data_IF_827713886565
#
_entry.id   IF_827713886565
#
_cell.length_a   1.000
_cell.length_b   1.000
_cell.length_c   1.000
_cell.angle_alpha   90.00
_cell.angle_beta   90.00
_cell.angle_gamma   90.00
#
_symmetry.space_group_name_H-M   'P 1'
#
loop_
_entity.id
_entity.type
_entity.pdbx_description
1 polymer ?
#
# COMPACT_ATOMS: atom_id res chain seq x y z
N UNK A 1 17.30 18.63 -16.20
CA UNK A 1 16.29 18.15 -15.13
C UNK A 1 15.78 19.60 -13.77
N UNK A 2 15.66 20.71 -14.15
CA UNK A 2 15.40 21.37 -12.91
C UNK A 2 13.78 21.90 -13.83
N UNK A 3 13.78 22.27 -15.31
CA UNK A 3 12.50 22.57 -15.76
C UNK A 3 11.39 20.98 -15.58
N UNK A 4 12.28 20.17 -15.60
CA UNK A 4 11.18 18.66 -15.62
C UNK A 4 10.71 18.69 -14.08
N UNK A 5 11.76 19.06 -12.95
CA UNK A 5 11.17 18.86 -11.81
C UNK A 5 10.02 19.69 -11.21
N UNK A 6 10.15 21.05 -11.96
CA UNK A 6 9.30 22.24 -12.21
C UNK A 6 7.73 22.23 -12.33
N UNK A 7 7.54 21.01 -13.47
CA UNK A 7 6.34 20.31 -14.17
C UNK A 7 5.67 19.67 -13.09
N UNK A 8 6.58 18.65 -12.18
CA UNK A 8 5.89 18.06 -11.23
C UNK A 8 4.89 18.24 -10.04
N UNK A 9 3.77 18.64 -9.90
CA UNK A 9 3.23 19.46 -8.53
C UNK A 9 3.97 18.12 -7.21
N UNK A 10 3.61 17.32 -7.36
CA UNK A 10 3.55 16.31 -6.25
C UNK A 10 2.51 16.32 -5.67
N UNK A 11 2.23 15.11 -4.78
CA UNK A 11 1.24 14.83 -3.72
C UNK A 11 1.21 13.99 -2.83
N UNK A 12 0.63 13.88 -1.82
CA UNK A 12 0.78 13.25 -1.01
C UNK A 12 1.30 10.92 -0.58
N UNK A 13 1.49 10.92 -2.11
CA UNK A 13 1.41 9.55 -2.87
C UNK A 13 3.12 9.72 -3.53
N UNK A 14 3.67 11.49 -3.65
CA UNK A 14 4.88 10.96 -4.19
C UNK A 14 5.33 10.96 -3.74
N UNK A 15 7.13 9.79 -4.42
CA UNK A 15 8.49 9.65 -3.57
C UNK A 15 9.31 10.16 -4.21
N UNK A 16 10.00 11.00 -3.64
CA UNK A 16 11.21 11.95 -4.16
C UNK A 16 12.66 11.28 -4.00
N UNK A 17 13.29 10.56 -5.32
CA UNK A 17 14.73 9.60 -5.29
C UNK A 17 15.90 10.63 -5.70
N UNK A 18 16.77 11.42 -5.09
CA UNK A 18 17.53 12.21 -5.28
C UNK A 18 18.96 11.31 -5.84
N UNK A 19 19.49 10.77 -6.91
CA UNK A 19 20.61 9.89 -7.02
C UNK A 19 21.38 10.79 -8.00
N UNK A 20 22.42 11.87 -7.58
CA UNK A 20 22.97 12.57 -8.71
C UNK A 20 24.31 12.19 -8.64
N UNK A 21 25.36 12.71 -9.73
CA UNK A 21 26.43 12.05 -9.61
C UNK A 21 27.00 13.45 -8.83
N UNK A 22 26.78 14.30 -8.49
CA UNK A 22 26.98 15.32 -7.90
C UNK A 22 26.52 16.49 -6.92
N UNK A 23 27.21 16.98 -6.05
CA UNK A 23 26.90 17.48 -4.80
C UNK A 23 25.57 18.70 -5.54
N UNK A 24 26.35 19.42 -5.97
CA UNK A 24 25.22 20.68 -6.85
C UNK A 24 24.17 20.06 -7.41
N UNK A 25 23.71 19.51 -7.78
CA UNK A 25 22.94 19.02 -8.27
C UNK A 25 21.59 18.35 -7.00
N UNK A 26 21.67 17.65 -6.24
CA UNK A 26 21.18 17.18 -5.17
C UNK A 26 20.78 18.18 -4.49
N UNK A 27 21.39 19.24 -4.35
CA UNK A 27 20.93 20.54 -3.60
C UNK A 27 19.85 21.24 -4.45
N UNK A 28 20.23 21.85 -5.91
CA UNK A 28 19.10 22.11 -6.53
C UNK A 28 17.75 21.31 -6.73
N UNK A 29 18.40 20.47 -6.98
CA UNK A 29 16.77 19.49 -7.32
C UNK A 29 16.11 19.03 -5.42
N UNK A 30 17.01 18.89 -4.38
CA UNK A 30 16.03 19.43 -2.94
C UNK A 30 15.51 20.66 -3.14
N UNK A 31 16.36 21.89 -3.61
CA UNK A 31 15.77 23.34 -3.16
C UNK A 31 14.19 23.07 -4.04
N UNK A 32 13.54 22.36 -5.33
CA UNK A 32 12.94 22.41 -6.11
C UNK A 32 11.59 21.21 -5.75
N UNK A 33 11.84 20.56 -4.80
CA UNK A 33 10.89 19.40 -3.91
C UNK A 33 10.99 19.92 -2.80
N UNK A 34 11.67 20.55 -2.05
CA UNK A 34 11.17 20.50 -0.14
C UNK A 34 9.75 21.23 -0.33
N UNK A 35 9.61 22.06 -1.22
CA UNK A 35 8.39 22.92 -1.51
C UNK A 35 7.18 22.06 -1.21
N UNK A 36 7.23 20.85 -2.16
CA UNK A 36 6.00 20.05 -3.02
C UNK A 36 5.51 18.66 -1.72
N UNK A 37 4.46 18.98 -1.97
CA UNK A 37 3.70 17.79 -1.15
C UNK A 37 4.47 16.77 -1.44
N UNK A 38 4.36 15.69 -0.68
CA UNK A 38 5.20 14.34 -0.68
C UNK A 38 4.99 13.43 0.08
N UNK A 39 5.01 11.98 -0.16
CA UNK A 39 5.10 10.87 0.55
C UNK A 39 6.73 11.01 1.23
N UNK A 40 7.28 10.91 0.67
CA UNK A 40 9.09 10.91 1.01
C UNK A 40 10.20 11.58 -0.30
N UNK A 41 11.17 12.38 0.63
CA UNK A 41 12.38 12.57 0.28
C UNK A 41 13.49 12.11 0.67
N UNK A 42 14.04 11.04 -0.35
CA UNK A 42 14.96 10.59 -0.06
C UNK A 42 16.61 11.22 -0.90
N UNK A 43 17.68 11.10 -0.75
CA UNK A 43 18.95 11.80 -0.94
C UNK A 43 19.48 10.67 -0.80
N UNK A 44 20.35 10.25 -1.70
CA UNK A 44 22.11 9.37 -1.86
C UNK A 44 23.26 10.59 -1.63
N UNK A 45 23.95 10.01 -0.45
CA UNK A 45 25.32 10.56 -0.08
C UNK A 45 25.95 10.00 1.31
N UNK A 46 27.16 10.69 1.53
CA UNK A 46 27.44 10.57 3.01
C UNK A 46 26.73 10.93 4.00
N UNK A 47 27.00 10.57 5.24
CA UNK A 47 26.54 11.49 6.53
C UNK A 47 26.94 12.79 6.08
N UNK A 48 28.41 13.40 6.35
CA UNK A 48 29.06 14.07 6.17
C UNK A 48 28.67 15.41 5.27
N UNK A 49 28.31 14.68 3.69
CA UNK A 49 27.47 15.16 2.49
C UNK A 49 25.57 15.58 2.95
N UNK A 50 25.27 14.60 3.69
CA UNK A 50 24.12 15.01 3.83
C UNK A 50 23.57 16.05 5.01
N UNK A 51 24.58 16.38 5.83
CA UNK A 51 24.71 17.34 6.87
C UNK A 51 24.86 18.84 6.29
N UNK A 52 26.15 19.29 5.02
CA UNK A 52 26.12 19.81 4.82
C UNK A 52 25.12 20.94 3.76
N UNK A 53 24.61 19.23 3.27
CA UNK A 53 23.06 20.08 1.65
C UNK A 53 21.89 20.30 2.89
N UNK A 54 21.89 19.59 4.16
CA UNK A 54 20.83 19.85 4.97
C UNK A 54 20.83 21.22 5.26
N UNK A 55 22.28 21.62 5.90
CA UNK A 55 22.45 22.95 6.56
C UNK A 55 22.37 24.15 5.74
N UNK A 56 22.75 23.84 3.67
CA UNK A 56 22.45 25.10 3.09
C UNK A 56 21.28 25.24 3.07
N UNK A 57 20.27 24.32 2.73
CA UNK A 57 18.87 24.32 2.53
C UNK A 57 18.38 25.51 4.11
N UNK A 58 18.39 24.84 5.30
CA UNK A 58 18.38 26.08 6.49
C UNK A 58 18.65 27.65 6.40
N UNK A 59 19.66 27.83 5.57
CA UNK A 59 20.55 28.85 5.32
C UNK A 59 19.44 29.70 4.18
N UNK A 60 19.28 29.12 3.83
CA UNK A 60 18.22 29.53 2.29
C UNK A 60 16.63 29.62 2.75
N UNK A 61 16.83 29.63 3.35
CA UNK A 61 15.68 29.77 4.45
C UNK A 61 14.18 28.50 4.12
N UNK A 62 14.98 27.26 4.54
CA UNK A 62 13.53 25.95 4.47
C UNK A 62 13.42 26.04 5.20
N UNK A 63 12.08 25.12 5.71
CA UNK A 63 11.65 25.01 6.83
C UNK A 63 12.82 23.75 7.65
N UNK A 64 13.12 24.08 8.84
CA UNK A 64 13.39 22.59 9.40
C UNK A 64 13.25 21.36 9.72
N UNK A 65 11.17 21.41 9.83
CA UNK A 65 10.39 20.23 10.13
C UNK A 65 10.72 19.43 8.37
N UNK A 66 10.60 20.49 7.36
CA UNK A 66 10.51 18.96 5.98
C UNK A 66 12.03 18.94 5.87
N UNK A 67 13.00 19.60 6.17
CA UNK A 67 14.59 19.21 6.07
C UNK A 67 14.79 18.07 6.63
N UNK A 68 14.07 17.78 8.07
CA UNK A 68 14.11 16.72 8.92
C UNK A 68 13.41 15.36 8.51
N UNK A 69 12.49 15.40 7.85
CA UNK A 69 11.91 14.56 6.66
C UNK A 69 12.97 14.22 5.77
N UNK A 70 13.69 14.60 5.33
CA UNK A 70 14.91 14.19 4.11
C UNK A 70 15.54 13.09 4.58
N UNK A 71 15.47 11.82 4.52
CA UNK A 71 15.64 10.59 4.39
C UNK A 71 17.43 10.68 3.84
N UNK A 72 18.33 10.98 4.29
CA UNK A 72 20.20 11.01 4.06
C UNK A 72 21.03 10.88 5.20
N UNK A 73 22.07 9.80 4.69
CA UNK A 73 21.92 8.85 3.48
C UNK A 73 20.64 8.40 3.22
N UNK A 74 20.38 8.28 1.81
CA UNK A 74 19.04 7.41 1.60
C UNK A 74 18.69 5.73 1.99
N UNK A 75 18.25 4.61 2.53
CA UNK A 75 17.81 3.53 2.16
C UNK A 75 18.38 3.24 3.82
N UNK A 76 17.75 1.92 4.06
CA UNK A 76 17.82 1.57 5.38
C UNK A 76 19.18 0.74 5.49
N UNK A 77 19.78 0.78 7.07
CA UNK A 77 21.08 0.63 7.34
C UNK A 77 21.20 -0.70 7.56
N UNK A 78 21.39 -1.75 6.05
CA UNK A 78 21.41 -3.15 6.29
C UNK A 78 23.12 -3.70 5.76
N UNK A 79 23.97 -2.41 5.84
CA UNK A 79 25.43 -2.78 5.50
C UNK A 79 25.39 -2.98 4.06
N UNK A 80 24.97 -2.05 3.37
CA UNK A 80 24.69 -2.12 1.97
C UNK A 80 26.32 -1.62 1.45
N UNK A 81 27.17 -2.46 0.76
CA UNK A 81 28.40 -1.95 0.03
C UNK A 81 28.38 -1.69 -1.40
N UNK A 82 27.60 -2.61 -2.43
CA UNK A 82 27.85 -2.25 -3.75
C UNK A 82 26.69 -1.28 -4.05
N UNK A 83 26.56 -0.46 -5.07
CA UNK A 83 25.30 -0.39 -5.91
C UNK A 83 23.95 -0.73 -5.84
N UNK A 84 23.76 -2.15 -6.00
CA UNK A 84 22.77 -3.09 -6.07
C UNK A 84 22.33 -3.37 -4.54
N UNK A 85 23.17 -3.59 -3.62
CA UNK A 85 22.62 -3.43 -2.37
C UNK A 85 22.01 -2.31 -2.11
N UNK A 86 22.94 -1.35 -2.27
CA UNK A 86 22.44 0.20 -2.38
C UNK A 86 20.94 0.55 -2.80
N UNK A 87 20.68 -0.13 -3.90
CA UNK A 87 19.09 -0.04 -4.65
C UNK A 87 17.97 -0.98 -3.57
N UNK A 88 18.65 -2.22 -2.81
CA UNK A 88 17.43 -2.21 -2.30
C UNK A 88 17.59 -2.28 -0.73
N UNK A 89 18.75 -1.34 0.07
CA UNK A 89 17.85 -0.78 0.74
C UNK A 89 17.52 0.33 0.96
N UNK A 90 17.78 1.52 -0.39
CA UNK A 90 16.52 2.19 -0.70
C UNK A 90 15.03 1.71 -1.08
N UNK A 91 14.83 0.57 -1.82
CA UNK A 91 13.27 0.50 -1.42
C UNK A 91 13.09 -0.52 -0.52
N UNK A 92 13.66 -0.74 0.32
CA UNK A 92 12.98 -1.40 1.76
C UNK A 92 12.80 -0.21 2.73
N UNK A 93 13.63 0.68 2.76
CA UNK A 93 13.21 2.34 3.18
C UNK A 93 11.47 2.50 2.44
N UNK A 94 11.67 2.91 1.15
CA UNK A 94 10.45 3.38 0.64
C UNK A 94 9.02 2.28 1.30
N UNK A 95 9.14 1.24 0.86
CA UNK A 95 8.58 0.21 1.04
C UNK A 95 8.04 0.68 2.65
N UNK A 96 9.10 0.71 3.70
CA UNK A 96 8.65 0.73 5.53
C UNK A 96 8.00 1.91 5.29
N UNK A 97 8.47 3.14 5.15
CA UNK A 97 7.80 4.42 4.90
C UNK A 97 6.01 4.12 4.10
N UNK A 98 6.10 3.72 3.22
CA UNK A 98 4.75 3.41 2.19
C UNK A 98 3.35 2.39 3.14
N UNK A 99 4.26 1.75 4.61
CA UNK A 99 3.51 0.90 4.74
C UNK A 99 3.30 1.35 6.30
N UNK A 100 4.33 1.97 6.80
CA UNK A 100 3.90 2.76 8.35
C UNK A 100 3.07 4.27 8.06
N UNK A 101 2.67 4.74 6.80
CA UNK A 101 1.80 5.66 6.17
C UNK A 101 0.56 5.01 6.53
N UNK A 102 -0.01 3.95 6.81
CA UNK A 102 -1.51 3.18 6.64
C UNK A 102 -2.80 3.98 6.29
N UNK A 103 -2.61 4.72 4.69
CA UNK A 103 -3.73 4.90 4.67
C UNK A 103 -4.75 3.95 4.50
N UNK A 104 -5.84 3.82 4.97
CA UNK A 104 -6.85 2.81 5.02
C UNK A 104 -7.22 2.66 3.60
N UNK A 105 -7.00 2.07 2.98
CA UNK A 105 -6.30 1.00 1.45
C UNK A 105 -8.24 1.72 0.99
N UNK A 106 -8.11 2.75 0.20
CA UNK A 106 -8.92 3.32 -0.94
C UNK A 106 -9.65 1.70 -1.26
N UNK A 107 -10.29 1.87 -2.54
CA UNK A 107 -10.73 0.89 -3.73
C UNK A 107 -9.27 1.12 -4.57
N UNK A 108 -8.59 -0.50 -4.72
CA UNK A 108 -7.44 -0.54 -5.57
C UNK A 108 -8.48 -0.16 -6.99
N UNK A 109 -7.94 0.42 -8.15
CA UNK A 109 -8.67 0.84 -9.53
C UNK A 109 -9.12 -0.31 -10.18
N UNK A 110 -8.23 -1.49 -10.11
CA UNK A 110 -9.52 -2.43 -10.93
C UNK A 110 -10.71 -3.37 -10.29
N UNK A 111 -10.59 -2.58 -8.65
CA UNK A 111 -11.85 -3.49 -7.84
C UNK A 111 -12.98 -2.14 -8.29
N UNK A 112 -12.76 -1.13 -8.18
CA UNK A 112 -13.31 0.33 -8.36
C UNK A 112 -14.15 0.08 -9.79
N UNK A 113 -13.00 0.09 -10.81
CA UNK A 113 -13.92 -0.26 -12.05
C UNK A 113 -14.82 -1.74 -12.43
N UNK A 114 -14.69 -2.10 -11.51
CA UNK A 114 -15.37 -3.74 -11.56
C UNK A 114 -16.84 -3.37 -10.68
N UNK A 115 -16.67 -2.83 -9.45
CA UNK A 115 -17.83 -2.27 -8.87
C UNK A 115 -18.77 -1.14 -9.95
N UNK A 116 -18.09 -0.46 -10.34
CA UNK A 116 -19.04 0.76 -11.81
C UNK A 116 -19.57 0.43 -12.89
N UNK A 117 -18.73 -1.10 -13.23
CA UNK A 117 -19.25 -1.96 -14.34
C UNK A 117 -20.47 -2.09 -14.79
N UNK A 118 -20.78 -0.99 -15.86
CA UNK A 118 -22.32 -1.30 -16.13
C UNK A 118 -22.70 -2.38 -17.18
N UNK A 119 -21.69 -2.75 -17.46
CA UNK A 119 -21.55 -3.34 -19.21
C UNK A 119 -21.89 -5.01 -18.10
N UNK A 120 -21.90 -5.21 -17.54
CA UNK A 120 -21.70 -7.12 -16.94
C UNK A 120 -23.14 -6.63 -15.94
N UNK A 121 -24.40 -6.35 -16.20
CA UNK A 121 -25.14 -6.77 -15.11
C UNK A 121 -25.18 -7.95 -14.78
N UNK A 122 -25.13 -8.20 -13.04
CA UNK A 122 -25.28 -9.19 -12.18
C UNK A 122 -25.25 -8.81 -10.95
N UNK A 123 -25.59 -9.79 -10.23
CA UNK A 123 -25.58 -8.98 -8.30
C UNK A 123 -23.84 -9.40 -8.39
N UNK A 124 -23.58 -8.46 -7.54
CA UNK A 124 -21.80 -7.61 -6.83
C UNK A 124 -21.98 -7.91 -5.45
N UNK A 125 -20.82 -8.92 -4.60
CA UNK A 125 -20.93 -8.65 -3.41
C UNK A 125 -19.52 -8.28 -3.17
N UNK A 126 -19.94 -7.22 -2.34
CA UNK A 126 -17.86 -6.57 -1.72
C UNK A 126 -17.84 -7.60 -0.28
N UNK A 127 -17.05 -8.16 -0.43
CA UNK A 127 -16.67 -9.00 0.35
C UNK A 127 -15.56 -7.99 1.12
N UNK A 128 -15.22 -7.29 2.44
CA UNK A 128 -14.33 -6.82 2.96
C UNK A 128 -13.85 -7.09 4.44
N UNK A 129 -12.40 -7.31 4.51
CA UNK A 129 -11.86 -7.75 6.63
C UNK A 129 -11.84 -6.31 7.15
N UNK A 130 -13.16 -6.80 8.20
CA UNK A 130 -13.31 -5.84 9.36
C UNK A 130 -12.52 -6.17 10.74
N UNK A 131 -12.28 -7.00 11.12
CA UNK A 131 -11.15 -7.48 11.76
C UNK A 131 -10.50 -8.54 11.49
N UNK A 132 -9.36 -9.11 12.12
CA UNK A 132 -7.77 -9.61 11.94
C UNK A 132 -7.76 -10.05 13.19
N UNK A 133 -6.92 -11.62 14.08
CA UNK A 133 -6.80 -12.13 14.87
C UNK A 133 -5.58 -12.76 14.49
N UNK A 134 -4.29 -13.27 15.03
CA UNK A 134 -3.09 -13.86 14.42
C UNK A 134 -2.87 -13.46 13.13
N UNK A 135 -2.04 -14.44 12.61
CA UNK A 135 -1.41 -14.63 11.23
C UNK A 135 -2.81 -15.02 10.60
N UNK A 136 -2.60 -13.53 9.41
CA UNK A 136 -3.79 -13.83 8.40
C UNK A 136 -2.51 -13.05 7.05
N UNK A 137 -3.48 -13.75 6.10
CA UNK A 137 -2.53 -13.00 4.93
C UNK A 137 -2.97 -11.93 4.02
N UNK A 138 -4.02 -11.28 4.48
CA UNK A 138 -4.66 -10.31 4.65
C UNK A 138 -4.90 -9.15 5.60
N UNK A 139 -4.69 -7.93 5.45
CA UNK A 139 -4.58 -6.59 7.10
C UNK A 139 -6.12 -6.40 6.42
N UNK A 140 -6.80 -5.80 7.57
CA UNK A 140 -8.31 -4.78 8.11
C UNK A 140 -8.33 -4.27 6.91
N UNK A 141 -9.20 -3.91 5.91
CA UNK A 141 -9.39 -3.47 4.55
C UNK A 141 -9.41 -3.50 3.07
N UNK A 142 -8.78 -5.12 3.38
CA UNK A 142 -8.38 -5.62 2.09
C UNK A 142 -9.84 -6.27 1.87
N UNK A 143 -10.18 -6.06 0.50
CA UNK A 143 -11.38 -6.36 -0.62
C UNK A 143 -11.41 -7.21 -1.53
N UNK A 144 -12.52 -7.93 -1.61
CA UNK A 144 -13.22 -8.82 -2.84
C UNK A 144 -13.54 -8.44 -3.61
N UNK A 145 -13.74 -8.26 -4.71
CA UNK A 145 -15.62 -8.73 -5.13
C UNK A 145 -16.16 -9.42 -6.00
N UNK A 146 -16.82 -10.02 -5.25
CA UNK A 146 -17.33 -11.78 -5.98
C UNK A 146 -18.93 -10.99 -6.77
N UNK A 147 -18.32 -11.68 -8.34
CA UNK A 147 -19.66 -11.34 -8.80
C UNK A 147 -20.63 -12.41 -9.07
N UNK A 148 -21.94 -12.73 -9.80
CA UNK A 148 -22.62 -13.50 -9.92
C UNK A 148 -22.21 -14.76 -10.69
N UNK A 149 -21.45 -14.86 -11.33
CA UNK A 149 -20.42 -15.95 -11.88
C UNK A 149 -19.63 -16.85 -11.05
N UNK A 150 -19.39 -16.23 -9.95
CA UNK A 150 -18.43 -16.36 -9.26
C UNK A 150 -16.71 -16.05 -9.39
N UNK A 151 -16.73 -15.63 -10.51
CA UNK A 151 -15.76 -14.22 -10.56
C UNK A 151 -15.25 -14.12 -9.28
N UNK A 152 -14.09 -13.17 -9.48
CA UNK A 152 -13.42 -12.40 -7.94
C UNK A 152 -12.95 -11.49 -8.53
N UNK A 153 -12.75 -10.32 -8.04
CA UNK A 153 -11.72 -8.82 -8.22
C UNK A 153 -11.19 -8.62 -7.32
N UNK A 154 -10.14 -8.26 -6.79
CA UNK A 154 -9.08 -8.25 -5.72
C UNK A 154 -9.37 -9.53 -5.30
N UNK A 155 -8.64 -9.34 -3.63
CA UNK A 155 -8.43 -10.59 -2.83
C UNK A 155 -8.72 -10.01 -0.86
N UNK A 156 -8.75 -11.48 -0.80
CA UNK A 156 -8.82 -11.08 0.97
C UNK A 156 -8.19 -12.47 1.58
N UNK A 157 -7.24 -12.65 0.91
CA UNK A 157 -5.95 -13.53 1.08
C UNK A 157 -5.57 -15.00 0.66
N UNK A 158 -6.38 -15.10 0.15
CA UNK A 158 -6.21 -16.71 -0.87
C UNK A 158 -6.68 -17.92 -0.52
N UNK A 159 -7.11 -19.27 -0.85
CA UNK A 159 -7.47 -20.29 -0.07
C UNK A 159 -8.34 -20.55 0.07
N UNK A 160 -8.40 -21.08 1.39
CA UNK A 160 -10.17 -22.11 1.94
C UNK A 160 -10.35 -20.45 2.54
N UNK A 161 -10.14 -19.69 2.68
CA UNK A 161 -10.69 -18.35 3.04
C UNK A 161 -11.59 -17.87 2.39
N UNK A 162 -11.30 -17.96 1.18
CA UNK A 162 -11.72 -17.45 0.03
C UNK A 162 -13.18 -18.17 -0.38
N UNK A 163 -12.79 -19.20 -0.54
CA UNK A 163 -13.77 -20.72 -1.27
C UNK A 163 -14.99 -20.11 0.13
N UNK A 164 -14.70 -20.08 1.29
CA UNK A 164 -15.68 -20.03 2.61
C UNK A 164 -16.53 -18.91 2.42
N UNK A 165 -15.80 -17.73 2.18
CA UNK A 165 -16.49 -16.37 1.85
C UNK A 165 -17.34 -16.49 0.38
N UNK A 166 -16.83 -16.71 -0.99
CA UNK A 166 -17.09 -17.13 -1.83
C UNK A 166 -18.27 -17.94 -2.03
N UNK A 167 -18.78 -18.95 -1.13
CA UNK A 167 -19.78 -19.79 -0.80
C UNK A 167 -20.91 -18.81 -0.24
N UNK A 168 -20.22 -18.75 1.14
CA UNK A 168 -21.67 -17.76 1.21
C UNK A 168 -22.30 -16.77 0.68
N UNK A 169 -21.59 -16.07 -0.34
CA UNK A 169 -22.15 -14.62 -0.65
C UNK A 169 -22.94 -15.24 -1.84
N UNK A 170 -22.46 -16.43 -2.52
CA UNK A 170 -23.77 -17.27 -3.92
C UNK A 170 -24.98 -17.04 -3.04
N UNK A 171 -24.67 -17.77 -2.30
CA UNK A 171 -26.05 -18.16 -1.13
C UNK A 171 -26.80 -16.87 -1.11
N UNK A 172 -26.16 -16.14 -0.54
CA UNK A 172 -26.94 -14.76 -0.22
C UNK A 172 -27.34 -14.07 -1.28
N UNK A 173 -26.72 -14.40 -2.70
CA UNK A 173 -27.34 -13.84 -4.45
C UNK A 173 -28.14 -14.80 -4.61
N UNK A 174 -28.04 -15.85 -4.49
CA UNK A 174 -28.98 -16.91 -4.59
C UNK A 174 -30.53 -16.63 -4.27
N UNK A 175 -30.26 -16.90 -2.86
CA UNK A 175 -31.55 -16.22 -1.70
C UNK A 175 -31.97 -14.88 -2.41
N UNK A 176 -31.49 -13.76 -2.96
CA UNK A 176 -31.91 -12.64 -2.93
C UNK A 176 -31.72 -11.63 -1.79
N UNK A 177 -30.82 -12.25 -0.88
CA UNK A 177 -30.55 -10.96 0.43
C UNK A 177 -29.65 -10.02 0.08
N UNK A 178 -30.49 -9.11 0.51
CA UNK A 178 -29.60 -7.83 0.49
C UNK A 178 -29.14 -7.39 1.88
N UNK A 179 -29.27 -7.74 2.67
CA UNK A 179 -28.79 -7.15 4.11
C UNK A 179 -27.47 -7.97 4.18
N UNK A 180 -26.95 -6.70 4.98
CA UNK A 180 -25.25 -6.75 5.26
C UNK A 180 -25.21 -8.33 6.29
N UNK A 181 -24.34 -8.77 6.04
CA UNK A 181 -24.12 -9.92 6.63
C UNK A 181 -22.49 -10.14 6.89
N UNK A 182 -21.95 -10.29 8.25
CA UNK A 182 -20.84 -10.79 9.01
C UNK A 182 -20.36 -12.14 9.07
N UNK A 183 -19.69 -12.27 8.56
CA UNK A 183 -18.97 -13.58 8.47
C UNK A 183 -17.68 -13.78 9.07
N UNK A 184 -17.20 -14.83 9.54
CA UNK A 184 -16.33 -15.56 10.88
C UNK A 184 -15.90 -16.42 10.23
N UNK A 185 -14.24 -16.31 9.72
CA UNK A 185 -13.64 -17.45 9.23
C UNK A 185 -12.58 -17.65 9.96
N UNK A 186 -12.65 -19.00 10.45
CA UNK A 186 -11.15 -19.45 11.41
C UNK A 186 -10.41 -20.25 10.90
N UNK A 187 -9.07 -20.12 10.65
CA UNK A 187 -7.50 -20.79 10.68
C UNK A 187 -6.81 -21.48 10.86
N UNK A 188 -7.81 -21.74 12.40
CA UNK A 188 -6.81 -22.17 13.50
C UNK A 188 -7.31 -23.96 13.58
N UNK A 189 -8.13 -24.33 13.04
CA UNK A 189 -8.52 -25.83 13.16
C UNK A 189 -7.94 -26.69 12.29
N UNK A 190 -8.23 -28.18 13.07
CA UNK A 190 -7.42 -29.21 12.23
C UNK A 190 -7.69 -29.63 10.01
N UNK A 191 -8.60 -29.01 10.05
CA UNK A 191 -8.99 -29.02 8.16
C UNK A 191 -8.29 -28.16 8.14
N UNK A 192 -7.18 -26.82 8.40
CA UNK A 192 -6.68 -26.29 7.50
C UNK A 192 -5.18 -26.75 7.20
N UNK A 193 -4.91 -27.58 8.26
CA UNK A 193 -3.50 -28.42 8.31
C UNK A 193 -3.63 -29.30 7.66
N UNK A 194 -4.58 -30.17 7.20
CA UNK A 194 -5.35 -31.07 6.08
C UNK A 194 -4.59 -30.38 4.51
N UNK A 195 -5.32 -29.31 4.71
CA UNK A 195 -5.23 -28.50 3.34
C UNK A 195 -3.42 -27.82 3.04
N UNK A 196 -2.63 -27.49 3.80
CA UNK A 196 -1.44 -27.03 4.06
C UNK A 196 -1.17 -25.88 4.20
N UNK A 197 -2.36 -25.56 4.85
CA UNK A 197 -2.27 -24.20 5.19
C UNK A 197 -2.31 -23.63 7.15
N UNK A 198 -0.95 -23.20 6.85
CA UNK A 198 -0.24 -23.03 8.37
C UNK A 198 -0.60 -21.84 9.02
N UNK A 199 -2.08 -20.97 8.71
CA UNK A 199 -2.25 -19.97 8.58
C UNK A 199 -2.91 -19.79 10.25
N UNK A 200 -2.34 -19.68 11.73
CA UNK A 200 -2.95 -19.79 12.79
C UNK A 200 -3.72 -18.36 13.11
N UNK A 201 -4.52 -18.05 12.35
CA UNK A 201 -5.39 -16.88 12.66
C UNK A 201 -6.79 -16.92 12.56
N UNK A 202 -7.69 -15.51 12.58
CA UNK A 202 -9.23 -15.68 12.41
C UNK A 202 -9.44 -14.11 11.89
N UNK A 203 -10.06 -14.01 11.16
CA UNK A 203 -10.87 -12.99 10.38
C UNK A 203 -12.17 -12.83 10.45
N UNK A 204 -13.07 -11.60 10.66
CA UNK A 204 -14.40 -11.42 10.33
C UNK A 204 -14.14 -10.37 8.57
N UNK A 205 -15.31 -11.15 7.59
CA UNK A 205 -15.48 -10.13 6.61
C UNK A 205 -16.93 -9.74 6.74
N UNK A 206 -16.91 -8.40 6.64
CA UNK A 206 -18.21 -7.88 6.40
C UNK A 206 -18.67 -8.10 4.49
N UNK A 207 -20.09 -8.88 4.27
CA UNK A 207 -20.37 -9.43 2.86
C UNK A 207 -21.77 -7.67 2.72
N UNK A 208 -21.68 -7.04 1.66
CA UNK A 208 -22.19 -6.03 1.66
C UNK A 208 -22.91 -6.55 -0.34
N UNK A 209 -24.10 -6.81 -0.03
CA UNK A 209 -24.57 -6.66 -1.34
C UNK A 209 -24.99 -5.35 -2.45
N UNK A 210 -24.29 -5.34 -3.54
CA UNK A 210 -24.64 -4.15 -4.30
C UNK A 210 -25.41 -4.19 -5.74
N UNK A 211 -26.52 -4.92 -5.15
CA UNK A 211 -27.92 -4.50 -6.11
C UNK A 211 -29.21 -4.44 -4.86
N UNK A 212 -30.08 -3.94 -5.96
CA UNK A 212 -31.28 -4.10 -4.62
C UNK A 212 -32.77 -4.74 -5.17
#
# INVERSE_FOLDING_TARGET
FEDALDQIEGDKDTYFVVLTRGHRYDQVCLEKIVGKEHAYIGMIGSRRRSAMVKQNLIEKGCSQEVIGEIKSPIGLNIGAETPEEIGVAIMAEIIEVKNQNKRVCGYPKDLLEAILDIVHPGKKMLATIITRKGSAPRNVGSKMLILEDGSCVGTIGGGCMEAEVLRKARVMMHENNTGLKTEYVDMTGDDAEEEGMVCGGTIEVLLEPLWN
#
